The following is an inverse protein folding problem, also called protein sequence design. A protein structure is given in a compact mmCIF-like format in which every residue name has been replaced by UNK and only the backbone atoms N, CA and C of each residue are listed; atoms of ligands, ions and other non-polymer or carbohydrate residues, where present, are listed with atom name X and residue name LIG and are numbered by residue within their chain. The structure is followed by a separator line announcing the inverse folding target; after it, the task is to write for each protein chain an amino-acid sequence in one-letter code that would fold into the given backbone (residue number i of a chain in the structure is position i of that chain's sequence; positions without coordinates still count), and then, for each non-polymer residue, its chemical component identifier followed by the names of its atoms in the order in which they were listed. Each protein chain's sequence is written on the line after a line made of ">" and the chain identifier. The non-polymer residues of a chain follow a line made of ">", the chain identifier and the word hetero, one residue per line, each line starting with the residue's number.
data_IF_938055608785
#
_entry.id   IF_938055608785
#
_cell.length_a   1.000
_cell.length_b   1.000
_cell.length_c   1.000
_cell.angle_alpha   90.00
_cell.angle_beta   90.00
_cell.angle_gamma   90.00
#
_symmetry.space_group_name_H-M   'P 1'
#
loop_
_entity.id
_entity.type
_entity.pdbx_description
1 polymer ?
#
# COMPACT_ATOMS: atom_id res chain seq x y z
N UNK A 1 -38.06 -51.56 3.43
CA UNK A 1 -38.08 -50.03 3.89
C UNK A 1 -36.59 -49.33 4.56
N UNK A 2 -36.50 -50.03 5.56
CA UNK A 2 -34.75 -49.05 6.14
C UNK A 2 -34.04 -48.79 4.85
N UNK A 3 -33.92 -49.43 4.27
CA UNK A 3 -32.49 -48.97 2.88
C UNK A 3 -33.20 -47.49 2.64
N UNK A 4 -34.22 -47.63 1.79
CA UNK A 4 -34.76 -46.61 1.24
C UNK A 4 -34.55 -44.82 2.10
N UNK A 5 -35.20 -45.19 3.54
CA UNK A 5 -35.39 -44.14 4.25
C UNK A 5 -33.90 -43.42 4.76
N UNK A 6 -32.97 -44.71 4.96
CA UNK A 6 -31.46 -43.95 4.96
C UNK A 6 -30.93 -43.45 4.14
N UNK A 7 -31.18 -43.95 2.50
CA UNK A 7 -30.86 -42.86 1.55
C UNK A 7 -31.73 -41.36 1.24
N UNK A 8 -32.85 -41.26 1.55
CA UNK A 8 -33.36 -40.11 1.90
C UNK A 8 -32.85 -38.87 2.53
N UNK A 9 -32.50 -40.20 3.57
CA UNK A 9 -31.93 -38.86 4.83
C UNK A 9 -30.14 -38.82 4.59
N UNK A 10 -29.43 -38.99 4.10
CA UNK A 10 -27.87 -38.84 3.57
C UNK A 10 -28.24 -37.93 2.52
N UNK A 11 -29.17 -38.08 1.48
CA UNK A 11 -29.52 -37.10 0.29
C UNK A 11 -29.93 -35.40 0.90
N UNK A 12 -30.80 -36.02 2.34
CA UNK A 12 -31.34 -34.52 2.70
C UNK A 12 -30.35 -33.89 3.87
N UNK A 13 -29.03 -34.89 4.38
CA UNK A 13 -28.22 -33.91 4.79
C UNK A 13 -27.13 -32.85 3.78
N UNK A 14 -26.90 -33.69 2.63
CA UNK A 14 -25.72 -33.36 1.81
C UNK A 14 -26.75 -32.31 0.93
N UNK A 15 -27.65 -31.93 0.92
CA UNK A 15 -28.17 -31.16 0.50
C UNK A 15 -28.18 -29.63 1.48
N UNK A 16 -28.44 -29.71 3.25
CA UNK A 16 -28.37 -29.11 3.76
C UNK A 16 -27.13 -28.39 4.18
N UNK A 17 -25.57 -29.43 4.31
CA UNK A 17 -24.76 -29.33 4.18
C UNK A 17 -24.08 -28.30 3.31
N UNK A 18 -24.22 -28.19 1.94
CA UNK A 18 -24.59 -27.62 0.46
C UNK A 18 -24.83 -26.18 0.58
N UNK A 19 -26.08 -26.25 1.35
CA UNK A 19 -26.97 -24.75 1.58
C UNK A 19 -25.73 -23.91 2.45
N UNK A 20 -25.10 -24.55 3.55
CA UNK A 20 -24.58 -23.86 5.01
C UNK A 20 -23.45 -23.53 4.54
N UNK A 21 -22.36 -24.01 2.95
CA UNK A 21 -21.43 -24.01 3.02
C UNK A 21 -21.53 -22.32 2.15
N UNK A 22 -22.48 -22.35 1.34
CA UNK A 22 -23.26 -21.40 0.17
C UNK A 22 -23.34 -19.96 1.21
N UNK A 23 -24.10 -20.20 2.05
CA UNK A 23 -24.31 -18.92 3.23
C UNK A 23 -22.90 -18.24 3.57
N UNK A 24 -22.04 -19.26 3.79
CA UNK A 24 -20.63 -18.71 3.91
C UNK A 24 -20.29 -17.98 3.20
N UNK A 25 -20.06 -18.40 2.01
CA UNK A 25 -19.24 -17.88 0.74
C UNK A 25 -20.24 -16.62 0.33
N UNK A 26 -21.51 -16.87 0.55
CA UNK A 26 -22.35 -15.02 0.39
C UNK A 26 -22.47 -14.12 1.13
N UNK A 27 -21.87 -14.49 2.75
CA UNK A 27 -21.54 -13.77 3.99
C UNK A 27 -20.03 -13.39 3.45
N UNK A 28 -19.09 -13.91 2.83
CA UNK A 28 -17.76 -12.99 2.69
C UNK A 28 -17.63 -12.59 1.55
N UNK A 29 -18.53 -12.52 0.24
CA UNK A 29 -18.01 -11.87 -0.90
C UNK A 29 -18.91 -10.51 -0.42
N UNK A 30 -19.99 -10.55 0.57
CA UNK A 30 -21.16 -9.36 1.15
C UNK A 30 -20.26 -8.42 1.79
N UNK A 31 -18.96 -9.27 2.80
CA UNK A 31 -18.54 -8.18 3.81
C UNK A 31 -16.63 -7.72 2.64
N UNK A 32 -16.55 -8.58 1.11
CA UNK A 32 -16.00 -7.76 0.35
C UNK A 32 -16.36 -6.54 -0.43
N UNK A 33 -17.54 -6.98 -0.52
CA UNK A 33 -18.73 -5.27 -0.86
C UNK A 33 -18.59 -4.46 -0.09
N UNK A 34 -18.69 -4.58 1.61
CA UNK A 34 -18.84 -3.49 1.77
C UNK A 34 -17.83 -2.62 2.30
N UNK A 35 -16.44 -3.25 1.76
CA UNK A 35 -15.14 -2.45 1.60
C UNK A 35 -15.19 -1.49 0.79
N UNK A 36 -15.42 -1.88 -0.45
CA UNK A 36 -15.67 -1.39 -1.63
C UNK A 36 -16.88 -0.30 -1.74
N UNK A 37 -17.88 -0.27 -1.11
CA UNK A 37 -19.51 0.19 -1.34
C UNK A 37 -19.50 1.40 -0.47
N UNK A 38 -18.31 1.66 0.17
CA UNK A 38 -17.94 2.73 1.28
C UNK A 38 -17.47 3.88 0.10
N UNK A 39 -17.25 3.72 -0.86
CA UNK A 39 -16.91 4.72 -2.38
C UNK A 39 -18.35 5.07 -2.41
N UNK A 40 -18.79 6.54 -2.62
CA UNK A 40 -19.83 6.95 -2.27
C UNK A 40 -20.70 6.87 -4.08
N UNK A 41 -19.62 6.99 -5.26
CA UNK A 41 -19.66 7.46 -6.78
C UNK A 41 -20.06 5.83 -6.60
N UNK A 42 -20.23 4.72 -6.13
CA UNK A 42 -20.78 3.51 -7.28
C UNK A 42 -22.61 3.42 -7.16
N UNK A 43 -23.03 4.37 -6.14
CA UNK A 43 -24.38 4.77 -6.41
C UNK A 43 -25.10 5.62 -7.61
N UNK A 44 -24.55 5.02 -8.67
CA UNK A 44 -25.32 4.88 -9.97
C UNK A 44 -27.17 4.97 -9.93
N UNK A 45 -27.53 5.43 -8.91
CA UNK A 45 -29.07 5.01 -7.94
C UNK A 45 -30.10 3.94 -8.57
N UNK A 46 -30.41 4.19 -9.89
CA UNK A 46 -31.41 3.96 -10.81
C UNK A 46 -31.15 2.90 -11.43
N UNK A 47 -29.95 2.11 -11.73
CA UNK A 47 -29.45 0.80 -12.23
C UNK A 47 -29.21 -0.56 -11.72
N UNK A 48 -27.80 0.03 -10.44
CA UNK A 48 -27.81 -0.87 -9.62
C UNK A 48 -29.39 -0.88 -8.36
N UNK A 49 -29.74 -0.02 -8.24
CA UNK A 49 -30.99 -0.24 -7.58
C UNK A 49 -31.88 -1.69 -8.26
N UNK A 50 -32.10 -1.13 -9.31
CA UNK A 50 -32.76 -2.43 -10.37
C UNK A 50 -32.58 -3.27 -10.11
N UNK A 51 -31.14 -3.73 -10.35
CA UNK A 51 -30.27 -5.43 -10.12
C UNK A 51 -30.07 -5.95 -8.72
N UNK A 52 -30.14 -5.19 -7.83
CA UNK A 52 -29.96 -5.32 -6.46
C UNK A 52 -31.81 -5.83 -6.06
N UNK A 53 -32.79 -5.48 -6.16
CA UNK A 53 -33.97 -5.24 -6.35
C UNK A 53 -34.50 -6.84 -6.93
N UNK A 54 -33.85 -7.04 -8.44
CA UNK A 54 -34.02 -8.25 -8.82
C UNK A 54 -33.49 -9.29 -8.55
N UNK A 55 -32.27 -9.02 -7.55
CA UNK A 55 -31.92 -10.22 -6.61
C UNK A 55 -32.04 -10.53 -5.49
N UNK A 56 -32.28 -10.01 -5.14
CA UNK A 56 -33.29 -9.38 -4.03
C UNK A 56 -35.36 -10.21 -4.00
N UNK A 57 -35.44 -10.03 -4.91
CA UNK A 57 -36.84 -10.73 -5.69
C UNK A 57 -36.91 -11.72 -5.75
N UNK A 58 -35.76 -12.60 -6.39
CA UNK A 58 -35.65 -14.34 -7.32
C UNK A 58 -35.26 -14.33 -5.88
N UNK A 59 -34.57 -14.08 -4.78
CA UNK A 59 -34.10 -14.40 -3.40
C UNK A 59 -35.28 -14.98 -2.38
N UNK A 60 -36.26 -13.56 -2.53
CA UNK A 60 -37.45 -14.02 -1.60
C UNK A 60 -38.36 -14.93 -2.35
N UNK A 61 -38.43 -15.37 -3.84
CA UNK A 61 -38.86 -16.14 -4.38
C UNK A 61 -38.71 -17.36 -4.01
N UNK A 62 -37.00 -17.53 -4.11
CA UNK A 62 -37.10 -18.83 -3.42
C UNK A 62 -37.33 -19.65 -2.24
N UNK A 63 -37.21 -18.15 -1.44
CA UNK A 63 -37.80 -18.80 0.39
C UNK A 63 -39.16 -19.11 0.24
N UNK A 64 -39.96 -18.11 -0.62
CA UNK A 64 -41.13 -18.78 -0.29
C UNK A 64 -41.25 -20.17 -1.35
N UNK A 65 -41.16 -20.50 -2.36
CA UNK A 65 -41.14 -21.70 -2.98
C UNK A 65 -40.50 -23.00 -1.94
N UNK A 66 -39.59 -22.47 -1.14
CA UNK A 66 -39.15 -23.58 0.11
C UNK A 66 -40.35 -23.77 1.19
N UNK A 67 -40.94 -22.61 1.70
CA UNK A 67 -41.78 -22.18 2.77
C UNK A 67 -42.97 -22.88 2.49
N UNK A 68 -43.59 -22.53 1.04
CA UNK A 68 -44.70 -23.50 0.27
C UNK A 68 -44.59 -24.96 0.17
N UNK A 69 -43.03 -25.28 0.25
CA UNK A 69 -42.52 -26.61 0.16
C UNK A 69 -42.96 -27.65 1.47
N UNK A 70 -42.10 -26.58 2.62
CA UNK A 70 -42.66 -27.44 4.01
C UNK A 70 -44.11 -27.61 4.39
N UNK A 71 -44.74 -26.59 3.84
CA UNK A 71 -46.27 -26.55 4.50
C UNK A 71 -47.30 -28.10 3.52
N UNK A 72 -46.91 -28.33 2.63
CA UNK A 72 -47.05 -29.83 2.00
C UNK A 72 -48.87 -29.80 1.44
N UNK A 73 -48.75 -28.37 0.82
CA UNK A 73 -49.76 -28.26 0.17
C UNK A 73 -49.48 -28.11 -1.80
N UNK A 74 -48.31 -28.81 -2.11
CA UNK A 74 -47.93 -29.15 -3.75
C UNK A 74 -47.64 -30.34 -3.66
N UNK A 75 -48.16 -31.03 -4.90
CA UNK A 75 -48.24 -32.15 -5.66
C UNK A 75 -47.37 -32.64 -6.60
N UNK A 76 -46.20 -32.17 -6.23
CA UNK A 76 -44.91 -31.66 -7.17
C UNK A 76 -44.26 -32.91 -6.13
N UNK A 77 -43.71 -34.01 -7.20
CA UNK A 77 -42.46 -35.51 -7.14
C UNK A 77 -41.27 -34.45 -6.54
N UNK A 78 -40.68 -35.36 -5.58
CA UNK A 78 -38.90 -34.63 -5.16
C UNK A 78 -38.51 -34.51 -6.29
N UNK A 79 -38.60 -35.40 -7.84
CA UNK A 79 -37.23 -34.71 -8.52
C UNK A 79 -37.78 -33.67 -9.53
N UNK A 80 -39.19 -33.18 -9.47
CA UNK A 80 -39.56 -32.27 -10.45
C UNK A 80 -39.12 -31.15 -9.28
N UNK A 81 -39.36 -31.26 -8.00
CA UNK A 81 -38.50 -29.93 -6.81
C UNK A 81 -37.41 -29.75 -7.20
N UNK A 82 -36.38 -30.81 -6.66
CA UNK A 82 -34.58 -30.74 -7.19
C UNK A 82 -34.61 -30.54 -8.60
N UNK A 83 -35.25 -30.53 -9.36
CA UNK A 83 -34.88 -29.44 -10.54
C UNK A 83 -34.95 -28.22 -10.60
N UNK A 84 -36.48 -27.87 -9.89
CA UNK A 84 -36.48 -26.52 -10.09
C UNK A 84 -35.40 -25.38 -9.21
N UNK A 85 -35.50 -26.19 -7.99
CA UNK A 85 -34.64 -25.98 -7.28
C UNK A 85 -32.97 -25.54 -7.79
N UNK A 86 -32.72 -26.49 -8.53
CA UNK A 86 -31.27 -26.35 -9.44
C UNK A 86 -31.47 -25.59 -10.65
N UNK A 87 -32.79 -25.50 -10.87
CA UNK A 87 -33.06 -24.05 -12.24
C UNK A 87 -32.43 -22.91 -11.46
N UNK A 88 -33.59 -22.91 -10.79
CA UNK A 88 -33.29 -21.46 -9.79
C UNK A 88 -31.99 -21.14 -8.68
N UNK A 89 -31.34 -21.89 -8.84
CA UNK A 89 -29.79 -22.18 -8.28
C UNK A 89 -28.69 -21.46 -8.99
N UNK A 90 -29.37 -21.79 -10.35
CA UNK A 90 -28.22 -21.80 -11.65
C UNK A 90 -28.61 -20.24 -12.05
N UNK A 91 -29.81 -19.81 -11.89
CA UNK A 91 -29.67 -18.84 -12.61
C UNK A 91 -29.78 -17.26 -11.12
N UNK A 92 -29.67 -17.76 -9.84
CA UNK A 92 -28.67 -16.72 -9.05
C UNK A 92 -27.43 -16.96 -9.12
N UNK A 93 -26.55 -17.68 -9.32
CA UNK A 93 -25.18 -17.81 -9.60
C UNK A 93 -25.51 -17.04 -10.93
N UNK A 94 -25.83 -17.08 -11.45
CA UNK A 94 -25.28 -16.44 -13.33
C UNK A 94 -25.86 -14.99 -13.14
N UNK A 95 -26.65 -14.53 -12.20
CA UNK A 95 -27.17 -12.99 -11.30
C UNK A 95 -25.88 -12.69 -10.85
N UNK A 96 -25.26 -13.71 -9.60
CA UNK A 96 -24.53 -13.00 -8.68
C UNK A 96 -23.10 -13.02 -9.81
N UNK A 97 -22.68 -13.87 -10.75
CA UNK A 97 -21.28 -13.29 -11.33
C UNK A 97 -21.76 -12.14 -12.67
N UNK A 98 -22.70 -11.75 -13.11
CA UNK A 98 -22.97 -11.12 -13.97
C UNK A 98 -22.87 -9.49 -12.71
N UNK A 99 -23.27 -9.29 -11.97
CA UNK A 99 -23.23 -8.48 -10.74
C UNK A 99 -21.77 -8.29 -10.35
N UNK A 100 -20.92 -9.28 -10.43
CA UNK A 100 -19.53 -9.31 -9.84
C UNK A 100 -18.77 -8.70 -11.65
N UNK A 101 -18.89 -9.26 -12.28
CA UNK A 101 -18.42 -8.45 -13.25
C UNK A 101 -19.08 -7.28 -13.62
N UNK A 102 -20.02 -6.50 -13.46
CA UNK A 102 -20.65 -5.46 -13.47
C UNK A 102 -19.58 -4.35 -12.64
N UNK A 103 -19.33 -5.11 -11.64
CA UNK A 103 -18.57 -4.21 -10.37
C UNK A 103 -16.97 -3.91 -10.60
N UNK A 104 -16.57 -5.15 -11.14
CA UNK A 104 -15.04 -5.38 -11.63
C UNK A 104 -14.66 -4.10 -12.94
N UNK A 105 -15.78 -4.32 -13.66
CA UNK A 105 -16.01 -3.29 -14.72
C UNK A 105 -15.88 -1.85 -14.55
N UNK A 106 -16.84 -1.40 -13.56
CA UNK A 106 -17.00 -0.44 -12.66
C UNK A 106 -15.59 0.00 -11.95
N UNK A 107 -15.30 -0.75 -11.60
CA UNK A 107 -13.58 -0.97 -10.63
C UNK A 107 -12.55 -0.42 -11.72
N UNK A 108 -12.51 -1.32 -12.85
CA UNK A 108 -11.56 -0.88 -13.86
C UNK A 108 -11.88 0.27 -14.06
N UNK A 109 -13.03 1.25 -14.53
CA UNK A 109 -13.44 2.59 -15.28
C UNK A 109 -12.59 3.30 -14.19
N UNK A 110 -13.22 3.41 -12.84
CA UNK A 110 -13.02 4.40 -11.99
C UNK A 110 -11.58 4.95 -11.49
N UNK A 111 -10.73 3.27 -11.66
CA UNK A 111 -9.46 3.31 -11.11
C UNK A 111 -8.34 3.88 -12.88
N UNK A 112 -9.07 3.66 -13.68
CA UNK A 112 -8.69 4.28 -15.10
C UNK A 112 -8.87 5.69 -14.75
N UNK A 113 -10.07 6.15 -14.63
CA UNK A 113 -10.32 7.76 -14.47
C UNK A 113 -9.52 8.42 -13.45
N UNK A 114 -9.30 7.54 -11.45
CA UNK A 114 -8.31 8.45 -10.74
C UNK A 114 -7.27 8.46 -11.32
N UNK A 115 -6.83 7.41 -12.28
CA UNK A 115 -4.90 7.31 -13.12
C UNK A 115 -4.87 8.80 -14.07
N UNK A 116 -5.66 8.81 -14.80
CA UNK A 116 -5.74 10.00 -15.72
C UNK A 116 -5.79 11.12 -14.98
N UNK A 117 -6.98 11.46 -14.25
CA UNK A 117 -6.86 12.60 -13.52
C UNK A 117 -5.34 12.94 -12.93
N UNK A 118 -5.49 12.17 -12.05
CA UNK A 118 -4.14 11.74 -10.93
C UNK A 118 -2.93 12.23 -11.90
N UNK A 119 -2.25 11.77 -12.98
CA UNK A 119 -1.09 12.16 -13.95
C UNK A 119 -1.28 13.66 -14.78
N UNK A 120 -2.37 13.75 -15.11
CA UNK A 120 -2.56 15.49 -15.64
C UNK A 120 -2.53 16.62 -14.53
N UNK A 121 -2.67 15.99 -12.99
CA UNK A 121 -2.51 16.76 -11.89
C UNK A 121 -0.88 17.06 -12.13
N UNK A 122 -1.21 15.71 -11.98
CA UNK A 122 0.75 15.69 -11.76
C UNK A 122 2.11 16.48 -12.73
N UNK A 123 1.56 16.60 -13.74
CA UNK A 123 2.03 17.40 -15.30
C UNK A 123 1.99 18.54 -14.93
N UNK A 124 0.88 19.56 -14.12
CA UNK A 124 0.20 20.31 -14.34
C UNK A 124 0.95 21.24 -12.68
N UNK A 125 1.41 20.30 -11.74
CA UNK A 125 1.81 20.51 -10.14
C UNK A 125 2.06 19.27 -10.19
N UNK A 126 3.68 19.57 -10.33
CA UNK A 126 4.77 18.56 -10.00
C UNK A 126 4.87 18.94 -8.81
N UNK A 127 4.59 18.66 -7.37
CA UNK A 127 4.82 18.21 -6.12
C UNK A 127 4.73 16.71 -5.71
N UNK A 128 5.33 16.55 -4.48
CA UNK A 128 5.58 15.20 -3.73
C UNK A 128 3.65 14.50 -3.23
N UNK A 129 3.28 15.36 -2.86
CA UNK A 129 1.61 15.15 -2.82
C UNK A 129 0.72 14.83 -4.05
N UNK A 130 0.40 13.47 -4.17
CA UNK A 130 -0.76 13.14 -4.80
C UNK A 130 -2.24 13.83 -4.73
N UNK A 131 -2.46 15.07 -5.59
CA UNK A 131 -3.56 15.40 -5.39
C UNK A 131 -4.67 14.94 -5.50
N UNK A 132 -4.87 13.67 -5.89
CA UNK A 132 -6.03 12.76 -5.75
C UNK A 132 -5.47 11.77 -5.02
N UNK A 133 -4.64 11.55 -3.95
CA UNK A 133 -4.35 9.94 -2.67
C UNK A 133 -3.97 8.97 -4.46
N UNK A 134 -3.91 8.47 -3.41
CA UNK A 134 -3.95 6.69 -3.76
C UNK A 134 -5.22 5.66 -3.95
N UNK A 135 -5.62 4.65 -4.75
CA UNK A 135 -6.46 4.15 -5.15
C UNK A 135 -5.91 2.68 -4.30
N UNK A 136 -5.19 2.38 -4.48
CA UNK A 136 -4.41 1.45 -4.26
C UNK A 136 -3.11 1.07 -3.13
N UNK A 137 -3.90 0.83 -2.46
CA UNK A 137 -2.98 0.76 -1.04
C UNK A 137 -2.47 -0.42 -1.02
N UNK A 138 -0.75 -1.03 -0.23
CA UNK A 138 -0.08 -1.67 -0.76
C UNK A 138 -0.43 -3.03 0.67
N UNK A 139 -0.99 -3.99 0.35
CA UNK A 139 -0.75 -5.05 1.25
C UNK A 139 0.55 -5.11 2.50
N UNK A 140 0.16 -5.58 3.08
CA UNK A 140 1.25 -6.26 4.37
C UNK A 140 2.23 -7.26 4.01
N UNK A 141 3.35 -6.74 3.97
CA UNK A 141 3.91 -7.64 4.00
C UNK A 141 4.96 -7.99 4.62
N UNK A 142 5.24 -9.37 5.01
CA UNK A 142 6.07 -9.83 6.47
C UNK A 142 8.06 -9.69 6.45
N UNK A 143 8.42 -9.09 7.58
CA UNK A 143 9.52 -8.54 7.39
C UNK A 143 10.14 -8.95 8.91
N UNK A 144 10.50 -10.20 9.17
CA UNK A 144 11.15 -11.07 10.31
C UNK A 144 12.15 -10.22 11.14
N UNK A 145 12.92 -9.93 10.49
CA UNK A 145 14.28 -8.89 10.62
C UNK A 145 13.47 -7.76 11.50
N UNK A 146 12.88 -6.72 10.83
CA UNK A 146 12.39 -5.48 11.00
C UNK A 146 11.79 -6.11 12.24
N UNK A 147 10.70 -6.75 12.87
CA UNK A 147 9.83 -7.15 13.70
C UNK A 147 10.69 -7.79 14.58
N UNK A 148 11.96 -8.31 14.43
CA UNK A 148 12.92 -8.50 15.57
C UNK A 148 13.26 -6.88 16.35
N UNK A 149 14.14 -6.69 15.56
CA UNK A 149 14.32 -4.87 16.21
C UNK A 149 13.63 -4.31 16.99
N UNK A 150 12.74 -3.92 16.67
CA UNK A 150 11.08 -3.85 17.81
C UNK A 150 10.99 -4.54 18.66
N UNK A 151 10.64 -5.84 18.75
CA UNK A 151 10.69 -6.59 19.71
C UNK A 151 11.94 -6.87 20.77
N UNK A 152 13.48 -6.43 20.27
CA UNK A 152 14.17 -6.68 20.71
C UNK A 152 14.90 -5.13 21.71
N UNK A 153 14.47 -4.18 20.59
CA UNK A 153 14.96 -2.54 21.79
C UNK A 153 13.16 -2.32 22.19
N UNK A 154 12.23 -3.47 22.67
CA UNK A 154 11.01 -2.93 23.11
C UNK A 154 10.11 -1.79 22.91
N UNK A 155 10.16 -1.17 21.46
CA UNK A 155 9.99 -0.58 21.30
C UNK A 155 8.25 -0.73 20.50
N UNK A 156 7.02 -0.13 20.78
CA UNK A 156 5.82 -0.22 20.29
C UNK A 156 5.66 0.48 19.22
N UNK A 157 5.46 -0.37 17.70
CA UNK A 157 5.23 0.01 16.91
C UNK A 157 4.59 1.56 16.77
N UNK A 158 3.02 1.34 17.09
CA UNK A 158 2.41 2.89 17.42
C UNK A 158 3.36 4.01 17.40
N UNK A 159 4.37 3.97 18.70
CA UNK A 159 4.73 5.17 18.76
C UNK A 159 5.96 5.69 17.68
N UNK A 160 6.61 4.63 16.75
CA UNK A 160 7.10 5.33 15.27
C UNK A 160 6.22 5.49 14.68
N UNK A 161 5.02 4.89 14.05
CA UNK A 161 4.27 5.29 13.56
C UNK A 161 3.53 6.59 13.98
N UNK A 162 3.04 7.18 15.06
CA UNK A 162 2.94 8.33 15.55
C UNK A 162 4.06 9.09 15.27
N UNK A 163 5.22 8.95 15.24
CA UNK A 163 6.67 10.05 15.22
C UNK A 163 6.60 10.43 13.21
N UNK A 164 6.49 9.17 12.79
CA UNK A 164 6.57 9.07 11.46
C UNK A 164 5.52 10.07 11.13
N UNK A 165 4.21 9.80 11.19
CA UNK A 165 3.36 10.86 11.01
C UNK A 165 3.33 12.24 10.96
N UNK A 166 3.76 12.77 12.36
CA UNK A 166 4.30 14.11 12.88
C UNK A 166 5.43 14.31 11.72
N UNK A 167 6.09 13.51 11.60
CA UNK A 167 7.56 14.05 10.19
C UNK A 167 6.65 14.16 8.94
N UNK A 168 5.44 13.46 8.62
CA UNK A 168 4.49 13.85 7.58
C UNK A 168 3.74 14.91 7.74
N UNK A 169 2.97 14.85 8.51
CA UNK A 169 2.35 16.47 8.72
C UNK A 169 3.25 17.61 8.78
N UNK A 170 4.39 17.60 9.06
CA UNK A 170 5.16 18.61 9.01
C UNK A 170 6.29 18.61 7.97
N UNK A 171 6.07 17.95 7.02
CA UNK A 171 6.79 17.88 5.82
C UNK A 171 5.47 18.73 5.01
N UNK A 172 4.50 18.49 5.16
CA UNK A 172 3.36 19.07 4.10
C UNK A 172 3.56 20.32 4.53
N UNK A 173 3.14 20.89 5.91
CA UNK A 173 3.12 22.21 6.27
C UNK A 173 4.72 23.22 5.57
N UNK A 174 5.68 22.52 6.22
CA UNK A 174 7.27 23.02 5.87
C UNK A 174 6.85 23.06 4.61
N UNK A 175 6.75 22.10 3.25
CA UNK A 175 6.57 22.52 2.03
C UNK A 175 6.12 24.04 1.57
N UNK A 176 4.84 24.02 1.91
CA UNK A 176 3.75 25.14 1.75
C UNK A 176 4.13 26.40 2.00
N UNK A 177 5.15 26.40 3.33
CA UNK A 177 6.07 27.61 3.96
C UNK A 177 7.11 28.04 3.90
N UNK A 178 7.81 26.98 2.66
CA UNK A 178 9.08 26.35 2.56
C UNK A 178 10.11 26.79 3.51
N UNK A 179 9.96 26.25 4.86
CA UNK A 179 10.72 25.75 5.87
C UNK A 179 11.97 24.98 5.49
N UNK A 180 13.35 25.26 5.53
CA UNK A 180 14.42 24.61 4.89
C UNK A 180 14.76 23.62 6.34
N UNK A 181 14.76 24.07 7.22
CA UNK A 181 15.42 24.19 8.20
C UNK A 181 14.63 22.52 9.18
N UNK A 182 13.23 22.04 8.69
CA UNK A 182 12.61 20.96 8.68
C UNK A 182 12.83 20.16 7.90
N UNK A 183 12.49 20.92 6.57
CA UNK A 183 12.86 19.47 5.23
C UNK A 183 14.36 19.19 5.99
N UNK A 184 15.26 19.82 6.30
CA UNK A 184 16.95 18.75 5.91
C UNK A 184 17.03 18.63 7.14
N UNK A 185 16.24 18.95 8.10
CA UNK A 185 16.47 17.92 9.21
C UNK A 185 15.93 16.51 9.31
N UNK A 186 14.38 16.10 8.58
CA UNK A 186 13.41 15.55 8.86
C UNK A 186 13.54 14.76 7.22
N UNK A 187 13.57 15.30 6.08
CA UNK A 187 13.87 14.85 4.61
C UNK A 187 15.06 14.26 4.45
N UNK A 188 15.19 13.56 3.78
CA UNK A 188 16.58 13.20 2.75
C UNK A 188 16.85 14.67 1.68
N UNK A 189 17.59 14.92 1.51
CA UNK A 189 18.14 16.02 1.02
C UNK A 189 17.94 16.03 -0.13
N UNK A 190 18.24 15.01 -1.11
CA UNK A 190 18.02 14.91 -2.53
C UNK A 190 16.61 15.48 -2.95
N UNK A 191 15.58 14.75 -2.20
CA UNK A 191 13.89 14.99 -2.07
C UNK A 191 13.61 16.36 -1.49
N UNK A 192 14.26 16.83 -0.31
CA UNK A 192 14.20 18.00 -0.10
C UNK A 192 13.88 19.32 -1.14
N UNK A 193 15.79 19.49 -1.25
CA UNK A 193 16.27 20.10 -2.59
C UNK A 193 15.17 19.92 -3.97
N UNK A 194 14.61 18.78 -4.44
CA UNK A 194 14.06 18.36 -5.54
C UNK A 194 12.42 19.26 -5.00
N UNK A 195 11.84 18.98 -3.80
CA UNK A 195 10.97 19.88 -3.52
C UNK A 195 10.43 20.68 -3.40
N UNK A 196 11.82 21.89 -3.19
CA UNK A 196 11.82 22.80 -2.70
C UNK A 196 12.03 23.70 -3.65
N UNK A 197 12.99 23.31 -4.90
CA UNK A 197 12.98 23.88 -6.40
C UNK A 197 11.71 23.54 -7.42
N UNK A 198 10.76 22.56 -6.91
CA UNK A 198 9.18 22.40 -7.71
C UNK A 198 8.70 23.66 -6.75
N UNK A 199 8.65 23.72 -5.77
CA UNK A 199 7.44 24.42 -4.99
C UNK A 199 7.53 25.87 -5.73
N UNK A 200 9.13 26.20 -5.69
CA UNK A 200 9.70 27.52 -5.81
C UNK A 200 9.18 27.91 -7.49
N UNK A 201 9.39 27.01 -8.56
CA UNK A 201 9.14 27.01 -9.70
C UNK A 201 7.87 27.28 -10.41
N UNK A 202 6.63 26.70 -9.27
CA UNK A 202 5.52 26.65 -8.99
C UNK A 202 4.63 27.97 -9.11
N UNK A 203 5.71 28.34 -7.56
CA UNK A 203 5.15 29.89 -7.16
C UNK A 203 5.41 30.65 -7.96
N UNK A 204 6.61 30.52 -9.29
CA UNK A 204 7.08 31.59 -10.13
C UNK A 204 6.08 31.68 -11.15
N UNK A 205 5.21 30.58 -11.49
CA UNK A 205 4.38 30.62 -12.06
C UNK A 205 3.05 30.91 -11.94
N UNK A 206 2.88 31.71 -10.68
CA UNK A 206 1.57 32.25 -9.87
C UNK A 206 0.85 31.24 -9.03
N UNK A 207 1.09 29.94 -9.16
CA UNK A 207 0.60 28.73 -7.92
C UNK A 207 1.20 28.99 -6.59
N UNK A 208 -0.56 29.14 -5.96
CA UNK A 208 0.35 28.97 -4.68
C UNK A 208 -0.96 28.00 -4.13
N UNK A 209 -0.20 27.56 -2.49
CA UNK A 209 -0.57 26.35 -2.06
C UNK A 209 -1.00 26.78 -0.65
N UNK A 210 -2.32 25.76 0.00
CA UNK A 210 -2.91 25.66 1.25
C UNK A 210 -2.63 24.53 1.68
N UNK A 211 -2.21 24.11 3.04
CA UNK A 211 -2.83 23.07 3.49
C UNK A 211 -4.28 22.75 4.52
N UNK A 212 -5.05 22.26 4.40
CA UNK A 212 -6.41 22.41 4.77
C UNK A 212 -6.91 20.81 5.57
N UNK A 213 -7.58 21.12 6.55
CA UNK A 213 -8.19 19.78 7.03
C UNK A 213 -9.44 19.89 6.53
N UNK A 214 -9.81 18.38 5.91
CA UNK A 214 -10.85 18.04 5.19
C UNK A 214 -11.71 17.49 6.20
N UNK A 215 -13.00 17.75 7.22
CA UNK A 215 -13.34 17.10 8.44
C UNK A 215 -14.63 16.46 7.68
N UNK A 216 -15.21 16.57 6.66
CA UNK A 216 -16.00 16.38 5.77
C UNK A 216 -15.88 15.32 4.49
N UNK A 217 -15.45 13.60 4.73
CA UNK A 217 -15.32 13.49 3.41
C UNK A 217 -16.39 13.26 2.32
N UNK A 218 -16.33 12.43 1.52
CA UNK A 218 -17.68 11.93 0.59
C UNK A 218 -18.60 11.52 1.75
N UNK A 219 -19.89 11.74 1.05
CA UNK A 219 -20.87 11.93 1.53
C UNK A 219 -21.14 12.57 3.18
N UNK A 220 -20.03 13.30 4.05
CA UNK A 220 -20.23 14.08 5.01
C UNK A 220 -19.39 13.07 5.96
N UNK A 221 -19.10 12.06 6.26
CA UNK A 221 -18.29 11.38 7.23
C UNK A 221 -16.94 12.24 7.39
N UNK A 222 -16.70 12.08 8.98
CA UNK A 222 -15.36 12.47 9.16
C UNK A 222 -14.64 11.19 8.93
N UNK A 223 -13.18 11.69 8.10
CA UNK A 223 -12.49 11.01 7.93
C UNK A 223 -10.92 10.75 8.95
N UNK A 224 -11.38 9.20 9.29
CA UNK A 224 -10.51 9.27 10.36
C UNK A 224 -8.99 8.86 10.09
N UNK A 225 -8.46 8.97 10.73
CA UNK A 225 -6.67 8.74 10.56
C UNK A 225 -6.44 7.75 11.05
N UNK A 226 -5.79 7.22 10.15
CA UNK A 226 -5.11 5.76 10.10
C UNK A 226 -3.79 5.31 8.95
N UNK A 227 -3.12 4.72 10.00
CA UNK A 227 -1.52 4.81 9.52
C UNK A 227 -1.19 3.24 9.77
N UNK A 228 -0.14 2.79 9.56
CA UNK A 228 0.26 1.30 9.61
C UNK A 228 1.69 0.95 8.70
N UNK A 229 2.63 0.17 9.13
CA UNK A 229 3.50 -0.21 8.43
C UNK A 229 3.35 -0.95 7.70
N UNK A 230 3.48 -0.66 6.18
CA UNK A 230 2.46 -1.92 4.85
C UNK A 230 4.02 -2.66 4.49
N UNK A 231 5.65 -2.75 4.61
CA UNK A 231 6.32 -2.83 4.23
C UNK A 231 7.65 -2.70 5.26
N UNK A 232 8.40 -3.29 5.53
CA UNK A 232 9.40 -2.85 6.18
C UNK A 232 10.67 -3.56 5.74
N UNK A 233 11.95 -2.95 5.60
CA UNK A 233 13.21 -3.98 4.97
C UNK A 233 14.36 -3.12 5.97
N UNK A 234 15.19 -4.20 6.59
CA UNK A 234 16.69 -3.90 6.66
C UNK A 234 17.83 -3.49 5.30
N UNK A 235 18.53 -2.97 5.47
CA UNK A 235 19.42 -2.53 4.03
C UNK A 235 20.61 -2.75 4.43
N UNK A 236 21.48 -3.62 4.71
CA UNK A 236 22.95 -3.87 4.89
C UNK A 236 23.68 -3.15 4.01
N UNK A 237 25.03 -2.57 3.98
CA UNK A 237 25.88 -2.16 3.22
C UNK A 237 26.09 -0.90 2.54
N UNK A 238 24.68 -0.24 2.65
CA UNK A 238 24.57 0.78 1.79
C UNK A 238 24.70 2.00 2.82
N UNK A 239 24.89 3.11 2.34
CA UNK A 239 24.51 4.52 3.25
C UNK A 239 23.50 5.34 3.25
N UNK A 240 23.02 6.29 3.96
CA UNK A 240 21.88 6.66 3.65
C UNK A 240 21.57 7.76 2.80
N UNK A 241 22.89 8.67 2.86
CA UNK A 241 23.10 9.64 2.09
C UNK A 241 23.84 9.14 0.50
N UNK A 242 22.78 9.30 -0.10
CA UNK A 242 22.80 7.97 -1.79
C UNK A 242 24.23 8.87 -2.47
N UNK A 243 24.71 9.85 -2.42
CA UNK A 243 25.96 10.32 -2.99
C UNK A 243 27.14 9.63 -2.68
N UNK A 244 27.38 8.79 -1.27
CA UNK A 244 28.08 8.33 -0.53
C UNK A 244 28.06 6.46 -0.87
N UNK A 245 27.08 6.18 -2.23
CA UNK A 245 27.02 4.56 -2.39
C UNK A 245 27.36 4.57 -4.33
N UNK A 246 28.10 3.40 -4.28
CA UNK A 246 28.78 3.44 -5.37
C UNK A 246 28.04 2.74 -6.67
N UNK A 247 28.23 2.76 -7.69
CA UNK A 247 27.49 2.19 -8.68
C UNK A 247 27.17 0.55 -8.35
N UNK A 248 25.63 0.44 -8.94
CA UNK A 248 25.00 -1.15 -8.60
C UNK A 248 26.22 -2.35 -9.01
N UNK A 249 26.63 -2.34 -10.10
CA UNK A 249 27.42 -3.26 -10.02
C UNK A 249 29.06 -3.49 -10.09
N UNK A 250 29.16 -2.50 -8.58
CA UNK A 250 30.43 -2.54 -7.56
C UNK A 250 29.70 -3.23 -6.45
N UNK A 251 28.41 -4.05 -6.41
CA UNK A 251 28.40 -4.72 -5.40
C UNK A 251 27.81 -6.26 -6.12
N UNK A 252 28.07 -6.75 -4.75
CA UNK A 252 27.00 -8.36 -4.55
C UNK A 252 25.82 -8.22 -4.08
N UNK A 253 25.05 -8.14 -4.57
CA UNK A 253 23.36 -8.21 -3.91
C UNK A 253 22.77 -9.58 -3.72
N UNK A 254 23.06 -9.26 -2.16
CA UNK A 254 22.16 -10.76 -2.00
C UNK A 254 20.77 -10.42 -0.91
N UNK A 255 19.40 -10.81 -1.83
CA UNK A 255 18.45 -11.29 -1.07
C UNK A 255 17.78 -12.40 -0.63
N UNK A 256 17.78 -12.31 0.52
CA UNK A 256 17.40 -13.21 1.47
C UNK A 256 16.23 -13.67 0.91
N UNK A 257 15.02 -14.55 1.62
CA UNK A 257 13.37 -15.24 1.39
C UNK A 257 12.86 -13.73 1.92
N UNK A 258 12.18 -13.99 0.73
CA UNK A 258 10.77 -12.46 1.19
C UNK A 258 10.51 -12.41 2.36
N UNK A 259 10.45 -13.22 3.30
CA UNK A 259 9.39 -13.15 4.27
C UNK A 259 10.91 -12.28 5.76
N UNK A 260 11.85 -12.81 5.36
CA UNK A 260 12.88 -12.05 6.03
C UNK A 260 12.88 -10.65 6.49
N UNK A 261 12.90 -9.67 5.33
CA UNK A 261 13.00 -8.21 5.33
C UNK A 261 14.07 -7.82 5.17
N UNK A 262 15.16 -8.49 4.43
CA UNK A 262 16.70 -7.81 4.69
C UNK A 262 17.27 -8.14 3.38
N UNK A 263 17.94 -6.88 2.78
CA UNK A 263 18.62 -6.68 1.59
C UNK A 263 20.22 -6.44 2.19
N UNK A 264 21.30 -6.91 1.21
CA UNK A 264 22.38 -7.14 1.65
C UNK A 264 22.98 -6.92 0.47
N UNK A 265 23.95 -5.45 0.48
CA UNK A 265 24.86 -5.04 -0.09
C UNK A 265 26.42 -5.56 0.30
N UNK A 266 27.13 -6.37 -0.79
CA UNK A 266 28.49 -6.23 -0.27
C UNK A 266 29.23 -5.50 -1.17
N UNK A 267 30.49 -4.53 -1.47
CA UNK A 267 31.04 -4.45 -1.97
C UNK A 267 32.03 -5.55 -2.96
N UNK A 268 32.33 -5.75 -4.59
CA UNK A 268 32.76 -6.78 -5.05
C UNK A 268 34.03 -6.61 -4.98
N UNK A 269 34.89 -5.69 -4.39
CA UNK A 269 36.24 -5.62 -4.03
C UNK A 269 36.86 -6.33 -2.63
N UNK A 270 35.19 -6.71 -2.07
CA UNK A 270 35.75 -7.79 -0.82
C UNK A 270 36.07 -9.33 -1.19
N UNK A 271 35.85 -9.21 -2.58
CA UNK A 271 35.86 -10.45 -2.94
C UNK A 271 37.38 -10.53 -3.47
N UNK A 272 38.18 -9.63 -3.41
CA UNK A 272 39.85 -9.89 -4.26
C UNK A 272 40.40 -9.78 -3.16
N UNK A 273 41.44 -10.88 -2.44
CA UNK A 273 42.08 -10.95 -1.64
C UNK A 273 43.08 -9.51 -1.33
N UNK A 274 43.35 -8.87 -2.49
CA UNK A 274 44.26 -7.63 -2.51
C UNK A 274 44.20 -6.75 -1.29
N UNK A 275 42.69 -6.45 -1.52
CA UNK A 275 42.02 -5.80 -0.97
C UNK A 275 41.95 -5.63 0.36
N UNK A 276 42.27 -7.02 1.30
CA UNK A 276 42.80 -7.28 2.57
C UNK A 276 44.27 -7.00 3.07
N UNK A 277 44.80 -6.89 2.42
CA UNK A 277 46.66 -7.13 2.71
C UNK A 277 46.92 -5.23 3.07
N UNK A 278 46.15 -4.50 2.74
CA UNK A 278 46.11 -2.87 3.41
C UNK A 278 45.78 -3.02 4.69
N UNK A 279 45.84 -2.63 5.89
CA UNK A 279 45.40 -2.60 7.50
C UNK A 279 44.67 -1.55 7.71
N UNK A 280 45.13 -0.48 7.30
CA UNK A 280 43.99 0.60 6.66
C UNK A 280 42.68 0.48 6.48
N UNK A 281 42.51 -0.11 5.18
CA UNK A 281 41.44 -0.60 4.43
C UNK A 281 40.31 -1.75 5.05
N UNK A 282 41.31 -2.93 5.51
CA UNK A 282 40.71 -3.59 6.02
C UNK A 282 40.05 -3.10 7.77
N UNK A 283 40.58 -2.12 8.35
CA UNK A 283 40.01 -1.61 9.29
C UNK A 283 38.45 -1.18 9.13
N UNK A 284 38.64 -0.26 8.20
CA UNK A 284 37.35 0.48 7.45
C UNK A 284 36.19 -0.60 7.53
N UNK A 285 36.55 -1.19 6.71
CA UNK A 285 35.75 -2.51 6.17
C UNK A 285 34.63 -3.32 7.87
N UNK A 286 35.53 -3.37 8.63
CA UNK A 286 34.84 -3.93 9.88
C UNK A 286 34.23 -3.16 11.08
N UNK A 287 34.97 -1.86 10.56
CA UNK A 287 34.52 -0.65 11.79
C UNK A 287 33.59 0.28 11.28
N UNK A 288 33.64 0.52 9.63
CA UNK A 288 32.70 1.60 9.52
C UNK A 288 31.52 0.23 7.98
N UNK A 289 32.08 -0.10 6.96
CA UNK A 289 31.19 -0.52 6.12
C UNK A 289 30.23 -1.62 6.77
N UNK A 290 30.36 -2.40 7.19
CA UNK A 290 29.47 -3.88 7.49
C UNK A 290 28.86 -3.03 8.58
N UNK A 291 28.77 -2.22 9.48
CA UNK A 291 28.06 -1.83 10.42
C UNK A 291 27.29 -1.02 9.79
N UNK A 292 27.28 -0.56 8.75
CA UNK A 292 26.15 0.28 7.79
C UNK A 292 24.50 -0.55 7.58
N UNK A 293 23.87 -0.27 8.45
CA UNK A 293 22.44 -0.31 8.27
C UNK A 293 21.39 0.04 8.54
N UNK A 294 20.32 0.29 7.32
CA UNK A 294 19.15 1.04 7.04
C UNK A 294 18.03 0.72 7.39
N UNK A 295 17.34 0.99 8.29
CA UNK A 295 15.77 0.24 8.42
C UNK A 295 14.64 1.19 7.21
N UNK A 296 14.16 0.85 6.43
CA UNK A 296 13.33 1.49 5.52
C UNK A 296 12.34 1.03 5.88
N UNK A 297 11.16 1.53 5.64
CA UNK A 297 9.80 1.89 5.87
C UNK A 297 8.62 2.34 5.10
N UNK A 298 7.54 1.29 4.66
CA UNK A 298 6.88 1.75 3.50
C UNK A 298 5.27 2.13 4.69
N UNK A 299 5.14 3.29 4.57
CA UNK A 299 4.03 3.77 5.46
C UNK A 299 2.75 4.21 4.56
N UNK A 300 1.19 3.33 4.23
CA UNK A 300 0.13 3.98 4.07
C UNK A 300 -0.47 5.03 4.98
N UNK A 301 -0.90 6.09 4.96
CA UNK A 301 -1.09 7.02 5.59
C UNK A 301 -2.59 7.75 4.95
N UNK A 302 -3.95 7.42 5.76
CA UNK A 302 -5.02 7.70 5.75
C UNK A 302 -5.27 9.22 6.71
N UNK A 303 -5.77 10.21 6.00
CA UNK A 303 -5.40 11.52 6.60
C UNK A 303 -6.45 12.77 6.16
N UNK A 304 -7.34 13.44 7.11
CA UNK A 304 -8.07 14.34 6.28
C UNK A 304 -7.13 15.84 5.94
N UNK A 305 -6.00 15.44 5.91
CA UNK A 305 -5.12 16.83 5.67
C UNK A 305 -5.11 16.44 3.91
N UNK A 306 -5.46 18.33 3.10
CA UNK A 306 -5.09 17.86 1.81
C UNK A 306 -4.38 19.31 1.66
N UNK A 307 -3.76 19.18 0.56
CA UNK A 307 -2.81 20.47 -0.10
C UNK A 307 -3.97 20.87 -1.20
N UNK A 308 -4.54 21.96 -0.72
CA UNK A 308 -5.13 23.11 -1.74
C UNK A 308 -3.86 23.82 -2.59
N UNK A 309 -4.80 23.82 -4.42
CA UNK A 309 -3.47 24.29 -4.61
C UNK A 309 -4.31 25.82 -5.90
N UNK A 310 -3.96 27.01 -5.34
CA UNK A 310 -4.90 28.38 -6.33
C UNK A 310 -3.82 28.48 -7.49
N UNK A 311 -4.48 29.16 -8.51
CA UNK A 311 -3.75 29.58 -9.30
C UNK A 311 -4.15 31.19 -9.57
N UNK A 312 -3.34 32.39 -9.83
CA UNK A 312 -3.68 33.43 -10.35
C UNK A 312 -3.55 33.54 -11.52
N UNK A 313 -4.93 34.19 -12.16
CA UNK A 313 -5.42 34.59 -13.22
C UNK A 313 -4.96 35.70 -14.25
N UNK A 314 -5.05 36.03 -15.65
CA UNK A 314 -4.68 37.05 -15.88
C UNK A 314 -4.87 38.60 -15.23
N UNK A 315 -6.31 38.49 -14.29
CA UNK A 315 -6.54 39.82 -13.23
C UNK A 315 -5.82 39.70 -12.12
N UNK A 316 -5.29 38.78 -11.77
CA UNK A 316 -4.77 39.39 -10.69
C UNK A 316 -5.29 38.44 -9.74
N UNK A 317 -6.51 37.46 -10.29
CA UNK A 317 -7.39 36.77 -9.12
C UNK A 317 -6.62 35.64 -8.53
N UNK A 318 -6.73 34.97 -7.48
CA UNK A 318 -6.85 33.81 -7.33
C UNK A 318 -7.82 32.75 -7.17
N UNK A 319 -7.68 31.78 -8.35
CA UNK A 319 -8.87 30.65 -8.29
C UNK A 319 -8.43 29.28 -8.03
N UNK A 320 -8.89 28.55 -7.42
CA UNK A 320 -8.71 27.43 -7.07
C UNK A 320 -8.69 26.28 -8.26
N UNK A 321 -7.82 25.66 -8.45
CA UNK A 321 -7.54 24.61 -9.24
C UNK A 321 -8.56 23.48 -8.99
N UNK A 322 -9.90 23.65 -9.33
CA UNK A 322 -11.27 22.60 -9.80
C UNK A 322 -10.64 20.87 -9.73
N UNK A 323 -10.51 20.53 -8.34
CA UNK A 323 -10.40 19.08 -8.46
C UNK A 323 -11.81 17.95 -8.29
N UNK A 324 -12.24 17.07 -8.72
CA UNK A 324 -13.31 15.93 -8.63
C UNK A 324 -13.17 15.56 -7.39
N UNK A 325 -13.78 16.16 -6.57
CA UNK A 325 -14.11 16.00 -4.92
C UNK A 325 -13.97 14.58 -4.35
N UNK A 326 -14.94 14.28 -5.36
CA UNK A 326 -15.71 12.59 -5.19
C UNK A 326 -14.35 11.31 -6.01
N UNK A 327 -13.10 11.67 -6.45
CA UNK A 327 -12.04 10.96 -6.84
C UNK A 327 -11.06 10.98 -5.80
N UNK A 328 -10.99 11.98 -5.10
CA UNK A 328 -9.82 11.94 -3.99
C UNK A 328 -9.75 11.15 -2.83
N UNK A 329 -8.57 10.11 -2.76
CA UNK A 329 -8.66 8.61 -1.41
C UNK A 329 -8.73 9.06 -0.08
N UNK A 330 -8.27 10.36 -0.11
CA UNK A 330 -7.23 10.71 1.31
C UNK A 330 -5.88 9.85 2.25
N UNK A 331 -5.60 9.11 0.85
CA UNK A 331 -4.78 7.90 0.84
C UNK A 331 -3.41 8.14 0.29
N UNK A 332 -2.37 8.51 1.17
CA UNK A 332 -1.05 8.60 0.56
C UNK A 332 -0.25 7.59 1.31
N UNK A 333 1.02 7.53 0.32
CA UNK A 333 1.86 6.99 0.34
C UNK A 333 3.06 7.20 1.19
N UNK A 334 4.09 7.27 2.14
CA UNK A 334 5.21 7.68 2.72
C UNK A 334 6.59 6.59 2.74
N UNK A 335 7.72 7.03 2.45
CA UNK A 335 8.67 5.85 2.65
C UNK A 335 9.44 6.99 3.70
N UNK A 336 10.01 6.22 4.54
CA UNK A 336 10.61 6.46 5.78
C UNK A 336 11.87 5.65 5.82
N UNK A 337 13.32 6.17 6.13
CA UNK A 337 14.48 5.89 6.59
C UNK A 337 15.48 5.87 7.91
N UNK A 338 15.94 5.01 8.31
CA UNK A 338 16.46 5.52 9.62
C UNK A 338 18.27 4.68 9.19
N UNK A 339 19.17 5.27 9.75
CA UNK A 339 20.12 5.36 9.52
C UNK A 339 20.39 4.28 11.20
N UNK A 340 20.33 2.98 10.92
CA UNK A 340 20.71 2.17 12.38
C UNK A 340 22.08 2.34 12.83
N UNK A 341 21.54 2.75 14.32
CA UNK A 341 22.66 2.92 15.35
C UNK A 341 23.70 1.39 15.37
N UNK A 342 24.66 0.72 15.50
CA UNK A 342 25.02 -0.48 15.65
C UNK A 342 25.19 -0.70 17.27
N UNK A 343 25.00 -2.00 17.67
CA UNK A 343 25.34 -2.46 19.15
C UNK A 343 26.62 -2.47 19.62
N UNK A 344 27.01 -1.87 20.90
CA UNK A 344 28.20 -1.95 21.45
C UNK A 344 29.21 -3.61 20.64
N UNK A 345 30.14 -2.75 20.79
CA UNK A 345 31.08 -4.51 20.17
C UNK A 345 30.75 -5.59 21.09
N UNK A 346 31.01 -6.36 20.58
CA UNK A 346 30.69 -7.86 21.58
C UNK A 346 31.96 -7.98 23.02
N UNK A 347 31.61 -7.96 23.92
CA UNK A 347 32.36 -7.88 25.11
C UNK A 347 32.61 -9.19 25.80
N UNK A 348 31.64 -10.13 25.53
CA UNK A 348 31.74 -11.44 25.98
C UNK A 348 32.36 -12.32 25.04
N UNK A 349 33.69 -12.74 25.77
CA UNK A 349 34.23 -14.38 24.85
C UNK A 349 33.59 -15.74 24.63
N UNK A 350 32.95 -15.71 25.46
CA UNK A 350 31.88 -16.74 25.99
C UNK A 350 30.11 -16.98 25.21
N UNK A 351 30.03 -16.04 24.97
CA UNK A 351 28.83 -15.88 24.35
C UNK A 351 28.62 -16.12 22.71
N UNK A 352 28.45 -17.13 22.25
CA UNK A 352 28.33 -16.96 20.52
C UNK A 352 27.06 -16.20 19.97
N UNK A 353 26.69 -14.93 19.96
CA UNK A 353 25.59 -14.22 19.12
C UNK A 353 25.61 -15.18 17.75
N UNK A 354 24.59 -15.05 17.72
CA UNK A 354 24.23 -15.29 16.08
C UNK A 354 23.95 -13.77 15.45
N UNK A 355 24.03 -14.13 13.40
CA UNK A 355 24.45 -12.61 12.83
C UNK A 355 22.72 -12.08 13.74
N UNK A 356 21.50 -13.18 13.41
CA UNK A 356 20.47 -12.33 13.38
C UNK A 356 20.17 -11.82 14.76
N UNK A 357 20.46 -12.24 15.39
CA UNK A 357 20.66 -11.69 17.07
C UNK A 357 21.45 -10.33 17.30
N UNK A 358 22.57 -10.73 16.52
CA UNK A 358 23.67 -9.24 16.59
C UNK A 358 22.45 -7.88 15.97
N UNK A 359 22.22 -8.11 14.50
CA UNK A 359 21.09 -7.47 13.82
C UNK A 359 19.86 -6.69 14.61
N UNK A 360 18.96 -7.80 15.20
CA UNK A 360 18.24 -7.25 16.17
C UNK A 360 18.11 -6.33 17.40
N UNK A 361 19.79 -6.14 17.54
CA UNK A 361 20.26 -5.24 18.58
C UNK A 361 20.88 -3.95 18.25
N UNK A 362 20.44 -3.61 16.60
CA UNK A 362 20.66 -2.36 16.25
C UNK A 362 19.35 -1.49 16.88
N UNK A 363 19.99 0.25 16.64
CA UNK A 363 18.52 1.34 17.72
C UNK A 363 18.49 1.75 16.16
N UNK A 364 17.60 2.59 16.36
CA UNK A 364 16.77 3.67 15.25
C UNK A 364 18.02 4.93 15.12
N UNK A 365 18.41 5.28 14.40
CA UNK A 365 18.54 6.47 14.46
C UNK A 365 17.60 7.96 14.09
N UNK A 366 17.79 8.80 13.60
CA UNK A 366 17.04 9.68 13.06
C UNK A 366 16.33 9.62 12.01
N UNK A 367 15.12 9.04 12.18
CA UNK A 367 14.00 9.02 10.87
C UNK A 367 13.97 10.36 9.91
N UNK A 368 14.09 9.61 8.28
CA UNK A 368 13.85 10.76 7.74
C UNK A 368 12.77 10.53 6.74
N UNK A 369 11.53 11.12 5.81
CA UNK A 369 10.97 11.13 5.19
C UNK A 369 12.00 10.97 3.55
N UNK A 370 11.93 10.09 3.05
CA UNK A 370 13.01 9.64 1.38
C UNK A 370 11.97 9.93 0.06
N UNK A 371 10.88 9.70 0.45
CA UNK A 371 9.94 9.24 -0.76
C UNK A 371 8.02 9.95 -0.20
N UNK A 372 6.87 10.35 -1.01
CA UNK A 372 6.17 10.50 -0.93
C UNK A 372 5.51 10.60 -1.43
N UNK A 373 4.40 10.00 -1.62
CA UNK A 373 3.67 9.42 -3.06
C UNK A 373 4.18 8.75 -4.85
N UNK A 374 5.30 8.02 -4.07
CA UNK A 374 6.35 7.91 -5.64
C UNK A 374 6.78 8.52 -5.97
N UNK A 375 6.83 9.56 -5.66
CA UNK A 375 7.24 11.06 -6.23
C UNK A 375 8.92 10.70 -6.92
N UNK A 376 9.74 10.25 -6.08
CA UNK A 376 11.08 9.54 -6.27
C UNK A 376 10.81 8.84 -6.61
N UNK A 377 10.05 8.11 -7.33
CA UNK A 377 9.72 6.49 -7.38
C UNK A 377 10.36 5.65 -6.73
N UNK A 378 10.11 6.52 -5.29
CA UNK A 378 10.15 5.00 -4.19
C UNK A 378 11.86 4.77 -3.40
N UNK A 379 12.28 6.24 -4.77
CA UNK A 379 13.87 7.04 -4.21
C UNK A 379 15.13 5.74 -4.08
N UNK A 380 15.61 5.02 -4.81
CA UNK A 380 16.66 3.84 -4.69
C UNK A 380 17.93 4.08 -4.34
N UNK A 381 18.21 3.54 -3.66
CA UNK A 381 19.50 3.31 -2.39
C UNK A 381 20.80 3.83 -3.13
N UNK A 382 20.62 3.04 -4.15
CA UNK A 382 21.81 3.38 -5.25
C UNK A 382 20.96 3.83 -6.88
N UNK A 383 21.59 5.12 -6.96
CA UNK A 383 21.28 5.68 -8.03
C UNK A 383 21.91 5.24 -9.55
N UNK A 384 23.15 4.87 -9.45
CA UNK A 384 24.25 4.58 -10.38
C UNK A 384 24.03 3.28 -11.12
N UNK A 385 23.80 2.81 -12.32
CA UNK A 385 23.94 1.76 -12.97
C UNK A 385 22.36 1.11 -12.67
N UNK A 386 21.51 1.68 -11.74
CA UNK A 386 20.17 1.42 -11.05
C UNK A 386 19.60 0.46 -12.02
N UNK A 387 19.55 -1.05 -12.09
CA UNK A 387 18.60 -1.85 -12.74
C UNK A 387 16.95 -1.79 -12.86
N UNK A 388 16.55 -0.50 -12.33
CA UNK A 388 15.09 0.02 -12.08
C UNK A 388 15.14 0.81 -13.61
N UNK A 389 16.12 1.31 -14.28
CA UNK A 389 15.85 1.87 -15.50
C UNK A 389 15.24 1.40 -16.54
N UNK A 390 15.52 -0.26 -16.15
CA UNK A 390 14.69 -1.21 -17.52
C UNK A 390 13.16 -0.99 -17.37
N UNK A 391 12.82 -0.72 -15.95
CA UNK A 391 11.35 -1.09 -15.53
C UNK A 391 10.80 0.14 -16.35
N UNK A 392 11.19 1.15 -16.84
CA UNK A 392 10.76 2.37 -17.50
C UNK A 392 9.92 2.08 -19.07
N UNK A 393 10.19 1.32 -19.46
CA UNK A 393 10.23 0.50 -21.30
C UNK A 393 8.16 0.52 -20.72
N UNK A 394 7.48 0.68 -21.64
CA UNK A 394 6.12 0.77 -22.35
C UNK A 394 5.46 -0.49 -21.68
N UNK A 395 6.37 -1.62 -22.17
CA UNK A 395 5.61 -2.84 -22.01
C UNK A 395 5.53 -2.94 -20.14
N UNK A 396 6.04 -2.33 -19.00
CA UNK A 396 5.42 -2.79 -18.18
C UNK A 396 4.82 -1.22 -17.45
N UNK A 397 4.16 -0.42 -18.17
CA UNK A 397 3.37 0.66 -17.70
C UNK A 397 2.49 0.00 -17.32
N UNK A 398 1.89 0.34 -15.59
CA UNK A 398 0.76 -0.04 -15.56
C UNK A 398 1.14 -1.82 -14.64
N UNK A 399 1.88 -2.56 -14.56
CA UNK A 399 2.29 -3.80 -14.20
C UNK A 399 2.97 -3.56 -12.86
N UNK A 400 3.13 -5.08 -12.07
CA UNK A 400 3.80 -4.86 -10.77
C UNK A 400 4.89 -4.51 -10.59
N UNK A 401 5.61 -4.36 -11.89
CA UNK A 401 7.15 -3.88 -12.35
C UNK A 401 6.93 -2.39 -12.59
N UNK A 402 5.74 -1.90 -12.76
CA UNK A 402 6.11 -0.32 -12.98
C UNK A 402 6.65 0.28 -11.78
N UNK A 403 7.71 1.16 -11.75
CA UNK A 403 8.15 1.86 -10.48
C UNK A 403 7.28 3.42 -10.45
N UNK A 404 6.09 3.62 -11.16
CA UNK A 404 5.31 4.54 -11.05
C UNK A 404 4.19 4.28 -10.32
N UNK A 405 3.62 2.85 -10.11
CA UNK A 405 2.71 1.98 -9.74
C UNK A 405 2.85 0.96 -8.56
N UNK A 406 3.79 0.88 -8.35
CA UNK A 406 3.69 -0.50 -7.69
C UNK A 406 5.52 0.38 -6.75
N UNK A 407 5.58 0.11 -5.24
CA UNK A 407 6.49 0.60 -4.38
C UNK A 407 6.86 -0.59 -3.95
N UNK A 408 8.05 -0.78 -4.28
CA UNK A 408 8.56 -2.16 -3.93
C UNK A 408 10.13 -2.35 -3.12
N UNK A 409 9.75 -1.85 -1.80
CA UNK A 409 11.21 -1.70 -0.81
C UNK A 409 12.12 -2.32 -0.78
N UNK A 410 11.86 -3.74 -1.11
CA UNK A 410 12.95 -5.00 -1.28
C UNK A 410 14.14 -4.80 -2.99
N UNK A 411 13.61 -4.01 -3.89
CA UNK A 411 13.54 -4.12 -5.40
C UNK A 411 14.04 -2.77 -5.52
N UNK A 412 13.89 -1.74 -4.51
CA UNK A 412 14.59 -0.21 -4.72
C UNK A 412 15.58 0.54 -3.83
#
# INVERSE_FOLDING_TARGET
>A
MFKRSLQSLIKANQINKKIDLQKLVVKQNKLNFKNYSSISFLKKENKQKKDENKLDQETQHLQEVQEQNENGENKMTPEERSKIVDEQLEKLMDLEQEQQRIHEEQVQIMHAKHQELSLEMQQKVDIPFKLYGWLNVPETKTAYMAERVFAQNRIPKHKILDHLYKIFTGTLYSMVEQDKEFLYEYCEKQFADKMMKSVEQLKEQGYKFRVVEDLTGIGGEPISKFYYLSDMVMVRGLDIERSENHSYKEYHEFKDSDDMGIVIYTPQYLSQPEAFVDPKRNKTIYEEEYQKVIMRVLVPIKTPLRIQVFQTNEEGKEEMIKMENDMYTWEHLAIFESQMVPPEKFKSFYKAENYMEWLGKFKFGTWKMVDLDNWMEGNPLIIKDSPRKQFTDPVFKGSKYDPSVHIDLRNV
#
